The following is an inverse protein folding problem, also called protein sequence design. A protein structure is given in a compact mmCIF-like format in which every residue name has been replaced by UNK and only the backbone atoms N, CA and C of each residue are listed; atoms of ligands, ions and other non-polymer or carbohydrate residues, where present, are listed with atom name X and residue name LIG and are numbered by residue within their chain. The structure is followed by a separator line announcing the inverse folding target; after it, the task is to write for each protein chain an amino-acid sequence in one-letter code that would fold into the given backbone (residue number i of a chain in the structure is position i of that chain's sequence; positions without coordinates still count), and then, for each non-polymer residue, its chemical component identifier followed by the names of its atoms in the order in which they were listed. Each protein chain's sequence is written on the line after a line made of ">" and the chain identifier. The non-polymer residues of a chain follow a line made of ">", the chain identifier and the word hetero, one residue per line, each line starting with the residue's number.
data_IF_934440744970
#
_entry.id   IF_934440744970
#
_cell.length_a   1.000
_cell.length_b   1.000
_cell.length_c   1.000
_cell.angle_alpha   90.00
_cell.angle_beta   90.00
_cell.angle_gamma   90.00
#
_symmetry.space_group_name_H-M   'P 1'
#
loop_
_entity.id
_entity.type
_entity.pdbx_description
1 polymer ?
#
# COMPACT_ATOMS: atom_id res chain seq x y z
N UNK A 1 21.27 4.84 5.04
CA UNK A 1 19.92 5.83 4.39
C UNK A 1 19.86 7.02 5.58
N UNK A 2 19.33 7.97 5.33
CA UNK A 2 19.58 9.39 5.55
C UNK A 2 18.11 9.39 6.33
N UNK A 3 17.77 10.25 7.26
CA UNK A 3 16.39 10.92 7.63
C UNK A 3 15.58 10.98 7.24
N UNK A 4 15.67 11.91 5.92
CA UNK A 4 14.89 12.61 5.07
C UNK A 4 14.15 11.54 3.94
N UNK A 5 15.13 10.48 3.83
CA UNK A 5 14.72 9.53 2.90
C UNK A 5 13.50 8.34 3.77
N UNK A 6 13.84 8.36 4.52
CA UNK A 6 13.01 7.68 5.47
C UNK A 6 11.86 8.12 6.23
N UNK A 7 11.82 9.76 6.91
CA UNK A 7 10.94 10.04 6.68
C UNK A 7 9.69 10.92 4.95
N UNK A 8 10.35 10.10 3.91
CA UNK A 8 9.80 10.72 2.64
C UNK A 8 9.08 8.83 2.39
N UNK A 9 9.74 8.19 2.46
CA UNK A 9 9.27 6.39 3.16
C UNK A 9 7.79 6.39 3.36
N UNK A 10 8.12 6.33 5.07
CA UNK A 10 6.70 6.70 5.99
C UNK A 10 5.80 7.13 5.27
N UNK A 11 6.17 8.69 4.79
CA UNK A 11 5.43 9.66 4.24
C UNK A 11 4.43 8.67 3.06
N UNK A 12 4.83 8.31 2.08
CA UNK A 12 4.93 7.34 0.89
C UNK A 12 3.65 6.10 1.38
N UNK A 13 4.70 5.31 2.70
CA UNK A 13 3.67 4.28 3.20
C UNK A 13 2.57 4.64 3.36
N UNK A 14 2.06 5.67 4.27
CA UNK A 14 1.00 6.05 4.88
C UNK A 14 0.37 6.74 3.67
N UNK A 15 0.52 7.64 2.45
CA UNK A 15 -0.37 7.97 1.79
C UNK A 15 -0.84 6.43 0.70
N UNK A 16 0.02 5.59 0.42
CA UNK A 16 -0.28 4.63 -0.46
C UNK A 16 -1.79 3.92 0.43
N UNK A 17 -1.36 3.46 1.72
CA UNK A 17 -2.23 2.48 2.68
C UNK A 17 -3.51 3.61 3.10
N UNK A 18 -3.18 4.79 2.86
CA UNK A 18 -4.76 5.50 3.30
C UNK A 18 -5.59 5.66 1.86
N UNK A 19 -5.12 5.34 0.56
CA UNK A 19 -5.93 4.93 -0.60
C UNK A 19 -7.05 3.85 -0.01
N UNK A 20 -8.71 3.90 -0.21
CA UNK A 20 -9.12 2.90 -0.18
C UNK A 20 -8.93 1.97 -1.56
N UNK A 21 -8.48 0.75 -1.13
CA UNK A 21 -8.61 -0.04 -2.19
C UNK A 21 -9.00 -1.76 -1.44
N UNK A 22 -8.47 -2.73 -2.41
CA UNK A 22 -8.85 -4.17 -2.55
C UNK A 22 -8.98 -4.81 -0.61
N UNK A 23 -7.72 -4.12 0.11
CA UNK A 23 -7.61 -4.31 1.40
C UNK A 23 -8.30 -3.29 2.25
N UNK A 24 -8.73 -2.34 2.21
CA UNK A 24 -9.78 -1.61 3.14
C UNK A 24 -11.16 -1.84 2.53
N UNK A 25 -11.31 -2.22 1.64
CA UNK A 25 -12.97 -2.83 1.18
C UNK A 25 -12.61 -4.11 1.75
N UNK A 26 -11.52 -5.33 1.85
CA UNK A 26 -11.70 -6.31 2.61
C UNK A 26 -12.42 -6.07 3.84
N UNK A 27 -11.54 -5.37 4.54
CA UNK A 27 -11.83 -4.94 6.15
C UNK A 27 -13.11 -4.28 6.49
N UNK A 28 -13.34 -3.22 6.09
CA UNK A 28 -14.44 -2.87 5.80
C UNK A 28 -15.81 -3.37 5.79
N UNK A 29 -15.61 -4.32 4.63
CA UNK A 29 -16.74 -5.61 4.45
C UNK A 29 -16.54 -6.58 5.70
N UNK A 30 -15.63 -6.82 5.80
CA UNK A 30 -15.55 -8.12 7.04
C UNK A 30 -15.77 -7.29 8.77
N UNK A 31 -15.56 -6.32 9.01
CA UNK A 31 -16.34 -5.85 9.64
C UNK A 31 -17.57 -5.03 10.26
N UNK A 32 -18.50 -4.98 8.59
CA UNK A 32 -19.56 -4.32 8.80
C UNK A 32 -20.68 -6.03 9.28
N UNK A 33 -19.89 -6.75 8.45
CA UNK A 33 -20.45 -8.26 8.92
C UNK A 33 -20.20 -9.15 9.70
N UNK A 34 -19.16 -9.14 10.24
CA UNK A 34 -18.25 -10.17 11.24
C UNK A 34 -18.21 -9.43 12.92
N UNK A 35 -18.45 -8.09 12.63
CA UNK A 35 -18.10 -7.44 13.67
C UNK A 35 -16.51 -6.97 13.88
N UNK A 36 -15.91 -6.17 14.85
CA UNK A 36 -14.77 -5.83 14.91
C UNK A 36 -13.80 -6.86 14.77
N UNK A 37 -13.70 -8.24 15.40
CA UNK A 37 -13.18 -9.66 15.48
C UNK A 37 -13.06 -9.96 13.96
N UNK A 38 -13.82 -9.67 13.10
CA UNK A 38 -13.77 -10.10 11.69
C UNK A 38 -12.78 -9.34 10.91
N UNK A 39 -12.72 -7.86 11.43
CA UNK A 39 -11.96 -6.96 10.60
C UNK A 39 -10.47 -7.18 11.34
N UNK A 40 -10.17 -7.41 12.22
CA UNK A 40 -8.89 -7.69 12.77
C UNK A 40 -8.33 -9.07 11.94
N UNK A 41 -9.38 -10.09 12.30
CA UNK A 41 -8.44 -11.10 11.66
C UNK A 41 -8.07 -10.67 10.22
N UNK A 42 -9.06 -10.24 9.31
CA UNK A 42 -8.46 -9.51 7.82
C UNK A 42 -6.88 -8.64 8.11
N UNK A 43 -7.57 -7.89 8.99
CA UNK A 43 -6.25 -6.50 8.89
C UNK A 43 -5.02 -7.81 8.96
N UNK A 44 -4.90 -8.57 10.00
CA UNK A 44 -3.58 -9.20 10.63
C UNK A 44 -3.02 -10.15 9.28
N UNK A 45 -4.27 -11.06 8.67
CA UNK A 45 -4.04 -11.75 7.39
C UNK A 45 -3.57 -10.90 5.93
N UNK A 46 -4.10 -9.53 6.00
CA UNK A 46 -3.47 -8.66 5.12
C UNK A 46 -1.86 -8.48 5.36
N UNK A 47 -1.91 -8.10 6.51
CA UNK A 47 -0.49 -8.00 7.76
C UNK A 47 0.88 -9.03 6.97
N UNK A 48 0.14 -10.47 6.90
CA UNK A 48 1.24 -11.09 6.44
C UNK A 48 1.21 -11.50 4.77
N UNK A 49 0.11 -11.03 4.44
CA UNK A 49 0.79 -10.98 3.00
C UNK A 49 1.50 -9.62 2.89
N UNK A 50 1.61 -8.52 3.60
CA UNK A 50 3.07 -7.89 3.10
C UNK A 50 4.41 -8.66 3.83
N UNK A 51 3.98 -9.12 4.79
CA UNK A 51 5.50 -9.57 5.04
C UNK A 51 5.67 -10.95 3.84
N UNK A 52 4.94 -11.31 3.52
CA UNK A 52 5.20 -12.27 1.79
C UNK A 52 5.75 -11.57 0.34
N UNK A 53 5.19 -10.43 0.51
CA UNK A 53 5.87 -9.05 -0.59
C UNK A 53 6.84 -8.93 -0.05
N UNK A 54 7.42 -8.65 1.00
CA UNK A 54 8.57 -8.03 1.65
C UNK A 54 9.87 -9.27 1.32
N UNK A 55 8.86 -10.42 1.99
CA UNK A 55 10.37 -11.52 1.38
C UNK A 55 10.15 -11.77 0.34
N UNK A 56 9.62 -11.75 -0.80
CA UNK A 56 9.71 -11.71 -2.65
C UNK A 56 10.83 -10.77 -2.97
N UNK A 57 10.34 -9.43 -2.11
CA UNK A 57 11.35 -8.25 -3.01
C UNK A 57 12.64 -8.54 -2.47
N UNK A 58 13.18 -8.94 -1.03
CA UNK A 58 14.28 -9.22 -0.39
C UNK A 58 15.29 -10.18 -1.23
N UNK A 59 14.30 -11.39 -1.56
CA UNK A 59 14.84 -12.86 -2.78
C UNK A 59 14.94 -12.01 -4.18
N UNK A 60 13.77 -11.47 -4.47
CA UNK A 60 13.89 -11.39 -6.04
C UNK A 60 14.00 -10.21 -6.46
N UNK A 61 14.40 -9.28 -5.89
CA UNK A 61 14.39 -7.63 -6.21
C UNK A 61 15.68 -6.79 -5.76
N UNK A 62 16.48 -7.67 -5.00
CA UNK A 62 17.94 -7.79 -4.92
C UNK A 62 18.90 -8.32 -5.73
N UNK A 63 18.54 -9.25 -6.35
CA UNK A 63 18.84 -9.73 -7.31
C UNK A 63 18.70 -9.51 -8.42
N UNK A 64 17.52 -8.35 -8.55
CA UNK A 64 17.69 -7.51 -10.31
C UNK A 64 18.36 -6.51 -10.03
N UNK A 65 18.58 -5.40 -8.53
CA UNK A 65 19.47 -4.68 -8.13
C UNK A 65 20.87 -5.10 -8.26
N UNK A 66 21.42 -5.70 -7.62
CA UNK A 66 22.44 -6.26 -7.66
C UNK A 66 23.45 -6.71 -9.56
N UNK A 67 22.09 -7.16 -10.20
CA UNK A 67 23.02 -7.36 -11.53
C UNK A 67 22.72 -6.43 -12.71
N UNK A 68 21.98 -5.84 -12.77
CA UNK A 68 22.08 -4.96 -13.96
C UNK A 68 21.19 -3.49 -13.22
N UNK A 69 22.39 -2.46 -13.69
CA UNK A 69 22.37 -1.11 -13.32
C UNK A 69 20.94 -0.58 -14.04
N UNK A 70 20.89 -1.07 -15.85
CA UNK A 70 19.63 -1.05 -16.42
C UNK A 70 18.23 -1.39 -16.30
N UNK A 71 18.43 -2.40 -15.51
CA UNK A 71 16.78 -2.65 -15.13
C UNK A 71 16.44 -2.04 -13.76
N UNK A 72 17.53 -1.57 -12.69
CA UNK A 72 17.34 -1.20 -12.05
C UNK A 72 16.38 0.50 -12.50
N UNK A 73 17.44 0.80 -13.34
CA UNK A 73 16.63 2.14 -13.66
C UNK A 73 15.61 1.83 -14.33
N UNK A 74 15.09 0.76 -14.87
CA UNK A 74 14.32 0.55 -15.57
C UNK A 74 12.79 0.25 -14.81
N UNK A 75 12.88 -0.16 -13.47
CA UNK A 75 12.39 -0.68 -12.40
C UNK A 75 11.70 1.08 -11.78
N UNK A 76 13.28 2.07 -11.76
CA UNK A 76 12.90 3.48 -10.96
C UNK A 76 11.78 3.65 -11.50
N UNK A 77 11.83 4.17 -12.75
CA UNK A 77 11.13 4.88 -13.94
C UNK A 77 9.79 4.39 -14.29
N UNK A 78 9.36 3.09 -13.95
CA UNK A 78 8.46 2.48 -13.74
C UNK A 78 7.45 2.78 -12.93
N UNK A 79 8.48 2.43 -11.90
CA UNK A 79 7.69 3.04 -10.50
C UNK A 79 7.29 4.19 -10.42
N UNK A 80 8.18 5.48 -10.52
CA UNK A 80 7.73 6.50 -10.93
C UNK A 80 6.37 7.08 -11.21
N UNK A 81 6.11 6.61 -12.79
CA UNK A 81 4.96 6.22 -13.68
C UNK A 81 3.72 5.72 -13.11
N UNK A 82 4.17 4.35 -12.44
CA UNK A 82 2.85 3.84 -11.78
C UNK A 82 2.10 5.23 -10.44
N UNK A 83 3.72 5.47 -9.83
CA UNK A 83 2.89 6.04 -8.72
C UNK A 83 2.46 7.42 -9.14
N UNK A 84 2.35 8.05 -10.04
CA UNK A 84 1.63 8.97 -10.90
C UNK A 84 0.28 8.57 -11.09
N UNK A 85 -0.14 7.28 -11.85
CA UNK A 85 -1.04 6.36 -12.29
C UNK A 85 -1.63 6.80 -11.16
N UNK A 86 -1.65 5.48 -9.99
CA UNK A 86 -2.49 5.86 -8.63
C UNK A 86 -2.56 7.00 -8.30
N UNK A 87 -1.73 8.36 -8.47
CA UNK A 87 -2.07 9.81 -7.74
C UNK A 87 -3.12 10.53 -8.55
N UNK A 88 -2.70 9.91 -9.95
CA UNK A 88 -3.97 10.66 -10.84
C UNK A 88 -5.52 10.16 -10.54
N UNK A 89 -5.60 8.49 -10.56
CA UNK A 89 -6.68 8.23 -10.15
C UNK A 89 -7.10 8.33 -8.90
N UNK A 90 -6.31 8.39 -7.70
CA UNK A 90 -6.71 9.09 -7.16
C UNK A 90 -7.44 10.58 -7.12
N UNK A 91 -7.28 11.10 -7.61
CA UNK A 91 -7.65 12.69 -7.72
C UNK A 91 -9.01 12.35 -8.78
N UNK A 92 -8.56 11.82 -9.43
CA UNK A 92 -10.09 11.52 -10.81
C UNK A 92 -11.25 10.77 -9.89
N UNK A 93 -10.73 9.87 -9.33
CA UNK A 93 -11.73 9.27 -8.42
C UNK A 93 -12.50 10.07 -7.54
N UNK A 94 -11.51 11.00 -6.30
CA UNK A 94 -12.23 12.15 -5.87
C UNK A 94 -12.98 13.11 -6.95
N UNK A 95 -12.71 13.61 -7.48
CA UNK A 95 -13.38 14.25 -9.02
C UNK A 95 -14.01 14.30 -9.03
N UNK A 96 -14.86 12.78 -9.75
CA UNK A 96 -16.20 12.21 -10.31
C UNK A 96 -17.01 11.70 -9.21
N UNK A 97 -16.67 11.58 -7.95
CA UNK A 97 -17.57 11.37 -6.77
C UNK A 97 -18.13 9.97 -6.74
N UNK A 98 -17.23 9.24 -7.57
CA UNK A 98 -17.20 7.51 -7.41
C UNK A 98 -16.66 7.39 -6.31
N UNK A 99 -16.33 7.95 -5.68
CA UNK A 99 -15.73 7.22 -3.89
C UNK A 99 -16.55 6.82 -3.49
N UNK A 100 -17.07 6.21 -3.34
CA UNK A 100 -17.95 4.42 -2.49
C UNK A 100 -17.03 3.65 -2.86
N UNK A 101 -16.90 3.33 -1.29
CA UNK A 101 -16.66 2.08 -0.92
C UNK A 101 -17.94 0.93 -1.08
N UNK A 102 -17.69 0.67 -2.10
CA UNK A 102 -18.71 -0.55 -2.31
C UNK A 102 -18.55 -1.79 -1.71
N UNK A 103 -19.18 -2.06 -0.43
CA UNK A 103 -18.69 -2.77 0.57
C UNK A 103 -19.46 -4.28 -0.57
N UNK A 104 -18.75 -5.32 -0.40
CA UNK A 104 -18.79 -6.52 -1.42
C UNK A 104 -20.12 -7.25 -0.75
N UNK A 105 -21.26 -7.16 -0.51
CA UNK A 105 -22.15 -8.35 -0.72
C UNK A 105 -21.96 -9.51 -0.21
N UNK A 106 -21.44 -9.86 -1.59
CA UNK A 106 -20.74 -11.50 -2.18
C UNK A 106 -19.55 -12.25 -1.25
N UNK A 107 -19.14 -11.63 -0.37
CA UNK A 107 -17.89 -12.45 0.29
C UNK A 107 -18.08 -13.69 1.25
N UNK A 108 -18.37 -14.59 0.90
CA UNK A 108 -18.73 -15.41 1.45
C UNK A 108 -18.68 -15.94 2.87
N UNK A 109 -20.15 -16.67 3.45
CA UNK A 109 -19.92 -17.02 4.29
C UNK A 109 -18.76 -17.99 5.44
N UNK A 110 -18.50 -18.81 4.68
CA UNK A 110 -17.61 -20.05 5.09
C UNK A 110 -16.08 -20.40 4.80
N UNK A 111 -15.20 -18.80 4.28
CA UNK A 111 -13.87 -18.99 4.05
C UNK A 111 -13.34 -18.72 5.40
N UNK A 112 -12.30 -19.00 6.12
CA UNK A 112 -11.33 -18.63 6.65
C UNK A 112 -10.78 -17.04 6.54
N UNK A 113 -11.65 -15.75 6.89
CA UNK A 113 -11.05 -14.64 6.91
C UNK A 113 -9.41 -14.18 6.89
N UNK A 114 -8.93 -14.77 8.27
CA UNK A 114 -7.50 -14.70 8.34
C UNK A 114 -6.93 -14.72 6.88
N UNK A 115 -7.04 -16.36 6.49
CA UNK A 115 -6.25 -16.62 5.05
C UNK A 115 -7.07 -15.87 4.16
N UNK A 116 -8.52 -15.65 3.81
CA UNK A 116 -8.46 -15.20 2.95
C UNK A 116 -8.30 -13.40 2.84
N UNK A 117 -7.43 -12.61 3.84
CA UNK A 117 -6.77 -11.68 3.96
C UNK A 117 -5.39 -11.95 3.56
N UNK A 118 -5.05 -13.18 3.61
CA UNK A 118 -3.43 -13.26 3.06
C UNK A 118 -3.75 -13.23 1.56
N UNK A 119 -4.92 -13.89 1.22
CA UNK A 119 -4.62 -14.32 -0.67
C UNK A 119 -5.22 -12.85 -0.93
N UNK A 120 -6.11 -11.72 -0.71
CA UNK A 120 -6.33 -10.64 -1.08
C UNK A 120 -5.21 -9.87 -0.86
N UNK A 121 -4.06 -9.67 -0.04
CA UNK A 121 -3.08 -8.91 -0.16
C UNK A 121 -1.79 -9.38 -0.90
N UNK A 122 -1.74 -10.46 -0.90
CA UNK A 122 -1.11 -11.15 -2.15
C UNK A 122 -0.94 -11.14 -3.34
N UNK A 123 -2.62 -11.02 -3.73
CA UNK A 123 -2.98 -10.58 -4.72
C UNK A 123 -3.14 -9.03 -5.63
N UNK A 124 -2.85 -8.71 -4.60
CA UNK A 124 -3.09 -6.88 -4.40
C UNK A 124 -1.79 -6.40 -5.68
N UNK A 125 -2.15 -6.06 -6.71
CA UNK A 125 -1.92 -5.61 -8.01
C UNK A 125 -0.87 -4.12 -7.14
N UNK A 126 -1.67 -3.38 -6.37
CA UNK A 126 -1.22 -2.13 -5.53
C UNK A 126 0.12 -2.30 -4.55
N UNK A 127 0.05 -3.23 -4.27
CA UNK A 127 1.19 -3.50 -3.14
C UNK A 127 2.27 -4.50 -3.91
N UNK A 128 2.08 -4.90 -4.52
CA UNK A 128 3.08 -5.62 -5.49
C UNK A 128 3.71 -4.08 -6.02
N UNK A 129 3.17 -3.78 -6.69
CA UNK A 129 3.50 -2.99 -7.95
C UNK A 129 4.37 -2.08 -7.14
N UNK A 130 3.83 -1.62 -5.44
CA UNK A 130 4.65 -0.53 -4.94
C UNK A 130 6.00 -0.86 -4.19
N UNK A 131 5.91 -2.36 -4.36
CA UNK A 131 7.08 -3.02 -3.45
C UNK A 131 8.48 -3.27 -4.90
N UNK A 132 7.44 -3.97 -5.82
CA UNK A 132 8.34 -3.72 -7.24
C UNK A 132 8.97 -2.27 -7.77
N UNK A 133 8.47 -1.16 -7.69
CA UNK A 133 8.91 -0.16 -8.41
C UNK A 133 9.12 1.15 -7.18
N UNK A 134 9.00 1.25 -5.91
CA UNK A 134 9.13 2.18 -5.06
C UNK A 134 9.91 1.68 -3.90
N UNK A 135 10.05 0.54 -3.47
CA UNK A 135 10.91 0.08 -2.40
C UNK A 135 12.26 0.52 -2.57
N UNK A 136 12.64 -0.13 -4.48
CA UNK A 136 14.41 0.17 -4.72
C UNK A 136 14.50 1.27 -4.36
N UNK A 137 13.97 2.70 -4.42
CA UNK A 137 14.45 3.98 -4.72
C UNK A 137 14.64 4.46 -3.35
N UNK A 138 14.56 3.46 -2.19
CA UNK A 138 15.10 3.99 -0.56
C UNK A 138 16.02 2.89 -0.15
N UNK A 139 16.58 2.49 -0.96
CA UNK A 139 17.93 1.71 -1.20
C UNK A 139 19.26 2.15 -1.46
N UNK A 140 19.79 2.40 -0.11
CA UNK A 140 21.65 2.68 -0.64
C UNK A 140 22.14 1.59 -1.41
N UNK A 141 22.99 1.71 -2.64
CA UNK A 141 23.45 0.57 -2.85
C UNK A 141 25.16 0.43 -2.91
N UNK A 142 25.50 2.00 -2.19
CA UNK A 142 26.45 1.59 -2.40
C UNK A 142 26.86 1.38 -0.67
N UNK A 143 26.80 1.52 0.49
CA UNK A 143 26.31 1.28 1.77
C UNK A 143 25.76 0.16 2.14
N UNK A 144 26.38 -0.75 2.50
CA UNK A 144 25.64 -2.57 2.84
C UNK A 144 24.68 -3.29 2.49
N UNK A 145 24.04 -4.00 2.75
CA UNK A 145 23.17 -5.03 1.93
C UNK A 145 21.99 -4.75 1.47
N UNK A 146 21.80 -4.84 0.07
CA UNK A 146 20.57 -4.54 -0.38
C UNK A 146 19.57 -4.62 -0.08
N UNK A 147 20.28 -6.72 0.49
CA UNK A 147 18.75 -7.41 0.79
C UNK A 147 18.37 -7.23 2.14
N UNK A 148 19.16 -6.32 3.25
CA UNK A 148 18.92 -5.97 4.85
C UNK A 148 18.09 -4.98 4.31
N UNK A 149 18.61 -3.89 3.72
CA UNK A 149 17.93 -2.71 3.36
C UNK A 149 16.45 -2.66 3.11
N UNK A 150 15.86 -3.60 1.80
CA UNK A 150 15.13 -4.33 1.12
C UNK A 150 14.52 -4.91 2.80
N UNK A 151 14.11 -5.62 3.46
CA UNK A 151 14.18 -6.26 4.38
C UNK A 151 13.73 -5.30 5.47
N UNK A 152 13.90 -4.43 6.24
CA UNK A 152 13.78 -3.45 6.54
C UNK A 152 13.34 -2.71 6.62
N UNK A 153 12.65 -1.87 5.12
CA UNK A 153 12.12 -0.92 4.68
C UNK A 153 10.27 -1.95 4.76
N UNK A 154 10.54 -3.40 3.74
CA UNK A 154 9.75 -3.58 3.24
C UNK A 154 8.89 -4.27 5.00
N UNK A 155 9.32 -4.78 5.87
CA UNK A 155 8.66 -4.61 7.60
C UNK A 155 8.49 -3.62 7.88
N UNK A 156 9.21 -2.27 7.39
CA UNK A 156 8.72 -1.12 8.24
C UNK A 156 7.49 -0.16 7.12
N UNK A 157 7.12 -0.87 6.01
CA UNK A 157 5.86 -0.57 5.11
C UNK A 157 4.57 -2.08 5.74
N UNK A 158 4.69 -3.06 6.54
CA UNK A 158 4.08 -4.15 6.79
C UNK A 158 3.78 -3.23 7.69
N UNK A 159 4.35 -3.05 8.62
CA UNK A 159 3.70 -2.75 9.99
C UNK A 159 3.33 -1.60 10.30
N UNK A 160 3.08 -0.33 9.15
CA UNK A 160 2.70 0.98 8.78
C UNK A 160 1.34 0.78 8.31
N UNK A 161 1.15 -0.64 7.34
CA UNK A 161 -0.12 -0.59 6.85
C UNK A 161 -0.63 -1.61 7.27
N UNK A 162 -0.40 -2.48 7.76
CA UNK A 162 -1.16 -3.33 9.19
C UNK A 162 -1.32 -2.27 10.27
N UNK A 163 -0.88 -1.46 10.83
CA UNK A 163 -1.71 -0.60 11.88
C UNK A 163 -3.01 0.39 10.74
N UNK A 164 -2.13 0.85 10.08
CA UNK A 164 -3.65 1.60 9.24
C UNK A 164 -4.93 0.93 8.97
N UNK A 165 -4.89 -0.59 8.41
CA UNK A 165 -6.17 -1.76 8.47
C UNK A 165 -6.40 -2.41 9.80
N UNK A 166 -5.85 -1.87 10.85
CA UNK A 166 -6.15 -2.23 11.95
C UNK A 166 -7.24 -0.87 12.84
N UNK A 167 -6.59 0.30 12.13
CA UNK A 167 -7.47 1.65 11.94
C UNK A 167 -8.44 1.79 11.48
N UNK A 168 -8.37 0.83 10.19
CA UNK A 168 -10.06 0.51 9.38
C UNK A 168 -10.93 -0.24 10.01
N UNK A 169 -10.34 -1.27 10.22
CA UNK A 169 -11.19 -2.50 11.49
C UNK A 169 -11.60 -1.41 12.13
N UNK A 170 -11.35 -0.97 13.09
CA UNK A 170 -11.72 -0.39 14.12
C UNK A 170 -12.94 0.77 14.10
N UNK A 171 -12.31 2.00 12.99
CA UNK A 171 -13.05 3.58 12.75
C UNK A 171 -13.90 3.37 11.37
N UNK A 172 -13.12 2.57 10.64
CA UNK A 172 -13.68 3.01 9.29
C UNK A 172 -15.39 2.25 8.85
N UNK A 173 -15.70 1.43 9.58
CA UNK A 173 -16.93 0.89 9.39
C UNK A 173 -18.26 2.14 10.31
N UNK A 174 -18.03 2.76 11.04
CA UNK A 174 -18.42 3.82 12.22
C UNK A 174 -18.02 5.15 10.86
N UNK A 175 -17.09 5.37 10.52
CA UNK A 175 -16.52 6.39 9.83
C UNK A 175 -17.43 6.27 8.31
N UNK A 176 -17.30 5.38 7.56
CA UNK A 176 -18.04 5.02 5.94
C UNK A 176 -19.18 4.77 6.05
N UNK A 177 -20.08 4.45 7.64
CA UNK A 177 -21.77 4.24 7.67
C UNK A 177 -22.32 5.46 8.25
N UNK A 178 -21.53 6.74 7.65
CA UNK A 178 -22.11 7.92 8.25
C UNK A 178 -22.48 8.70 6.62
N UNK A 179 -23.66 9.74 6.59
CA UNK A 179 -23.82 10.42 5.69
C UNK A 179 -22.80 11.00 4.97
N UNK A 180 -21.91 11.24 5.35
CA UNK A 180 -20.70 11.73 4.93
C UNK A 180 -19.59 11.01 4.26
N UNK A 181 -19.69 10.20 4.52
CA UNK A 181 -18.88 8.89 4.05
C UNK A 181 -18.46 9.07 2.76
N UNK A 182 -18.76 9.79 1.67
CA UNK A 182 -18.20 10.28 0.32
C UNK A 182 -17.30 11.56 0.15
N UNK A 183 -17.38 12.27 1.64
CA UNK A 183 -16.80 12.85 1.51
C UNK A 183 -15.17 12.54 2.41
N UNK A 184 -15.34 12.01 2.99
CA UNK A 184 -14.62 11.41 3.85
C UNK A 184 -13.45 10.87 3.02
N UNK A 185 -13.95 9.83 1.86
CA UNK A 185 -13.51 8.81 1.08
C UNK A 185 -12.34 9.52 -0.04
N UNK A 186 -13.84 11.07 -0.66
CA UNK A 186 -12.72 11.87 -1.60
C UNK A 186 -11.89 12.63 -0.81
N UNK A 187 -11.74 12.98 0.22
CA UNK A 187 -10.66 13.36 0.96
C UNK A 187 -9.06 12.79 1.02
N UNK A 188 -9.46 11.29 1.41
CA UNK A 188 -8.69 10.47 1.50
C UNK A 188 -7.95 10.33 0.43
N UNK A 189 -8.81 9.95 -0.75
CA UNK A 189 -8.19 9.99 -1.98
C UNK A 189 -7.51 11.38 -2.75
N UNK A 190 -8.02 12.16 -2.75
CA UNK A 190 -7.71 13.60 -2.76
C UNK A 190 -5.81 14.03 -2.51
N UNK A 191 -5.83 13.99 -1.14
CA UNK A 191 -4.79 14.25 -0.25
C UNK A 191 -4.06 13.06 -0.54
N UNK A 192 -4.21 11.96 -0.67
CA UNK A 192 -3.19 10.82 -0.99
C UNK A 192 -2.56 10.87 -2.49
N UNK A 193 -3.52 10.80 -3.68
CA UNK A 193 -3.52 11.31 -5.03
C UNK A 193 -1.93 12.71 -4.78
N UNK A 194 -2.56 13.79 -4.32
CA UNK A 194 -1.63 14.54 -4.70
C UNK A 194 0.29 14.27 -3.45
N UNK A 195 0.00 13.74 -2.54
CA UNK A 195 0.90 13.07 -2.02
C UNK A 195 1.67 12.19 -3.41
N UNK A 196 0.85 11.20 -3.19
CA UNK A 196 1.84 10.21 -4.51
C UNK A 196 2.49 10.55 -5.97
N UNK A 197 2.01 12.23 -6.55
CA UNK A 197 2.06 12.52 -7.15
C UNK A 197 3.33 13.34 -7.31
N UNK A 198 3.44 14.29 -5.44
CA UNK A 198 4.60 14.75 -5.63
C UNK A 198 5.90 13.81 -4.99
N UNK A 199 5.62 12.89 -4.62
CA UNK A 199 6.67 11.82 -3.88
C UNK A 199 7.33 11.24 -5.35
N UNK A 200 6.12 10.98 -6.96
CA UNK A 200 6.79 10.25 -7.91
C UNK A 200 7.85 11.72 -8.63
N UNK A 201 7.27 13.11 -8.95
CA UNK A 201 8.34 13.93 -8.87
C UNK A 201 9.77 14.18 -8.11
N UNK A 202 9.44 13.92 -6.95
CA UNK A 202 10.56 13.78 -6.09
C UNK A 202 11.59 12.13 -6.70
N UNK A 203 11.35 11.24 -6.78
CA UNK A 203 11.60 10.43 -7.68
C UNK A 203 11.92 10.63 -8.84
N UNK A 204 11.68 10.86 -9.67
CA UNK A 204 11.84 11.36 -10.70
C UNK A 204 13.27 12.26 -10.85
N UNK A 205 13.60 13.56 -10.22
CA UNK A 205 14.62 13.98 -10.32
C UNK A 205 15.65 13.52 -9.46
N UNK A 206 15.06 12.99 -8.57
CA UNK A 206 16.35 11.74 -7.66
C UNK A 206 17.43 11.55 -8.69
N UNK A 207 18.81 12.07 -8.46
CA UNK A 207 19.70 11.66 -9.42
C UNK A 207 20.44 10.20 -8.65
N UNK A 208 19.71 9.60 -7.50
CA UNK A 208 20.07 8.02 -7.24
C UNK A 208 19.22 6.73 -7.72
#
# INVERSE_FOLDING_TARGET
>A
MDLNSLVLFVIACLAINMIPGPDVIYIVSNTMKGKLASGMKAAIGLGIGYFIHTLAACLGLSAIILSSAVAFTAVKWLGAAYLVYLGVQALLSMWRGESKLVVNENIGSNKNVFVQGVIVSVLNPKVALFFLSFLPQFIDTSTGSASTQLLVLGLLFSALATMCNVLYASVGSWVFSRSNSQRYSRALEGVSGVLLIGLAGKVAISDR
#
